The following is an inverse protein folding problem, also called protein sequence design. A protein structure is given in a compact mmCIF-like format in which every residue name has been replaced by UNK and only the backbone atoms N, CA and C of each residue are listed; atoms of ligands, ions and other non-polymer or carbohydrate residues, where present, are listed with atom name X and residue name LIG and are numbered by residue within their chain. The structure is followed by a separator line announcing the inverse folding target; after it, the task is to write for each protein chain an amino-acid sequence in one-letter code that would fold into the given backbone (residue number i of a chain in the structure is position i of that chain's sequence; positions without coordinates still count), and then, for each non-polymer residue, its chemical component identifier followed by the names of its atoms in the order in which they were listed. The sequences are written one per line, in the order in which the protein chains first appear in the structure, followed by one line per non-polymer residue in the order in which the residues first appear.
data_IF_431178641342
#
_entry.id   IF_431178641342
#
_cell.length_a   1.000
_cell.length_b   1.000
_cell.length_c   1.000
_cell.angle_alpha   90.00
_cell.angle_beta   90.00
_cell.angle_gamma   90.00
#
_symmetry.space_group_name_H-M   'P 1'
#
loop_
_entity.id
_entity.type
_entity.pdbx_description
1 polymer ?
#
# COMPACT_ATOMS: atom_id res chain seq x y z
N UNK A 1 5.83 -8.11 -38.01
CA UNK A 1 7.16 -7.67 -37.65
C UNK A 1 6.71 -6.15 -36.95
N UNK A 2 6.78 -6.24 -35.52
CA UNK A 2 7.23 -4.93 -35.02
C UNK A 2 8.48 -5.67 -34.57
N UNK A 3 9.82 -5.46 -35.09
CA UNK A 3 10.98 -5.68 -34.57
C UNK A 3 11.35 -4.23 -33.51
N UNK A 4 12.15 -5.06 -32.11
CA UNK A 4 12.69 -3.84 -31.12
C UNK A 4 11.66 -3.70 -30.03
N UNK A 5 12.26 -4.21 -28.72
CA UNK A 5 11.83 -4.41 -27.65
C UNK A 5 9.74 -4.47 -27.15
N UNK A 6 10.18 -5.76 -27.08
CA UNK A 6 8.51 -6.45 -26.47
C UNK A 6 8.49 -6.36 -25.24
N UNK A 7 8.37 -4.83 -24.34
CA UNK A 7 8.10 -4.95 -23.20
C UNK A 7 6.77 -4.47 -23.18
N UNK A 8 5.59 -4.84 -22.86
CA UNK A 8 4.38 -5.00 -22.38
C UNK A 8 4.50 -3.61 -21.23
N UNK A 9 4.31 -2.71 -21.59
CA UNK A 9 4.30 -1.74 -21.00
C UNK A 9 3.28 -1.22 -20.24
N UNK A 10 3.29 -1.94 -19.11
CA UNK A 10 2.50 -1.99 -17.82
C UNK A 10 2.88 -0.85 -16.92
N UNK A 11 1.54 -0.05 -17.16
CA UNK A 11 1.95 1.36 -16.48
C UNK A 11 0.55 0.82 -15.18
N UNK A 12 1.20 0.99 -13.46
CA UNK A 12 0.60 0.42 -12.50
C UNK A 12 0.74 1.91 -11.02
N UNK A 13 -0.65 1.32 -10.40
CA UNK A 13 -0.25 2.58 -9.27
C UNK A 13 -0.42 2.19 -7.89
N UNK A 14 0.28 1.00 -7.55
CA UNK A 14 -0.34 0.16 -6.28
C UNK A 14 -0.47 0.90 -5.14
N UNK A 15 -0.93 0.70 -4.02
CA UNK A 15 -1.05 0.73 -2.79
C UNK A 15 -0.09 0.01 -1.85
N UNK A 16 1.03 0.86 -1.77
CA UNK A 16 1.88 -0.22 -0.42
C UNK A 16 1.12 0.62 1.33
N UNK A 17 1.09 -0.62 1.75
CA UNK A 17 1.18 -0.41 3.05
C UNK A 17 1.84 -0.76 3.93
N UNK A 18 2.62 0.31 4.56
CA UNK A 18 3.53 -0.15 5.64
C UNK A 18 3.02 0.33 7.29
N UNK A 19 3.43 -0.65 8.27
CA UNK A 19 3.48 -0.33 9.44
C UNK A 19 4.01 0.67 10.25
N UNK A 20 3.59 1.89 10.54
CA UNK A 20 4.14 2.85 11.01
C UNK A 20 4.22 2.65 12.88
N UNK A 21 5.54 2.76 13.57
CA UNK A 21 5.91 2.69 14.75
C UNK A 21 4.30 3.97 15.59
N UNK A 22 3.70 2.95 16.02
CA UNK A 22 2.30 3.87 16.27
C UNK A 22 2.32 4.19 17.81
N UNK A 23 1.56 5.25 18.28
CA UNK A 23 1.27 5.38 19.67
C UNK A 23 1.25 4.48 20.71
N UNK A 24 0.92 3.13 20.45
CA UNK A 24 1.13 1.84 20.87
C UNK A 24 -0.08 1.67 21.84
N UNK A 25 -1.34 2.83 21.72
CA UNK A 25 -2.65 2.59 21.82
C UNK A 25 -3.47 1.31 21.51
N UNK A 26 -4.06 0.00 21.86
CA UNK A 26 -4.72 -0.61 21.72
C UNK A 26 -5.89 -0.05 20.88
N UNK A 27 -6.59 0.00 19.52
CA UNK A 27 -7.62 0.15 18.98
C UNK A 27 -8.66 -1.09 18.67
N UNK A 28 -9.48 -1.28 18.34
CA UNK A 28 -10.63 -2.62 18.24
C UNK A 28 -11.63 -1.86 17.26
N UNK A 29 -11.51 -2.84 16.41
CA UNK A 29 -11.59 -2.67 14.46
C UNK A 29 -13.51 -2.60 14.80
N UNK A 30 -14.02 -1.71 14.20
CA UNK A 30 -15.27 -1.86 14.20
C UNK A 30 -15.90 -2.74 13.12
N UNK A 31 -15.21 -3.21 12.25
CA UNK A 31 -15.70 -4.60 11.36
C UNK A 31 -16.19 -5.81 11.94
N UNK A 32 -14.87 -6.40 12.55
CA UNK A 32 -14.42 -7.58 12.93
C UNK A 32 -14.64 -7.32 14.55
N UNK A 33 -14.35 -6.64 15.17
CA UNK A 33 -14.54 -6.32 16.72
C UNK A 33 -13.16 -6.85 17.17
N UNK A 34 -12.13 -6.90 16.57
CA UNK A 34 -10.96 -7.20 17.42
C UNK A 34 -10.25 -6.72 17.58
N UNK A 35 -9.00 -6.24 18.49
CA UNK A 35 -8.06 -5.58 18.72
C UNK A 35 -6.63 -5.66 18.05
N UNK A 36 -7.06 -5.81 16.34
CA UNK A 36 -6.19 -6.21 15.77
C UNK A 36 -5.77 -5.09 14.07
N UNK A 37 -5.86 -3.53 15.03
CA UNK A 37 -6.09 -2.17 14.58
C UNK A 37 -4.04 -1.89 14.12
N UNK A 38 -3.60 -1.61 13.74
CA UNK A 38 -2.51 -0.86 13.82
C UNK A 38 -2.36 0.67 12.77
N UNK A 39 -1.17 1.17 13.42
CA UNK A 39 -1.00 2.15 12.28
C UNK A 39 0.13 2.21 11.31
N UNK A 40 -0.49 2.31 10.40
CA UNK A 40 0.49 2.18 8.89
C UNK A 40 0.53 3.48 8.17
N UNK A 41 1.21 3.29 7.46
CA UNK A 41 1.42 4.06 6.17
C UNK A 41 0.96 3.68 4.84
N UNK A 42 0.15 4.27 4.40
CA UNK A 42 -0.45 3.94 3.22
C UNK A 42 0.20 5.26 2.18
N UNK A 43 1.17 4.55 1.20
CA UNK A 43 1.68 5.42 0.30
C UNK A 43 1.54 4.53 -1.29
N UNK A 44 1.09 5.33 -2.42
CA UNK A 44 0.70 5.14 -3.81
C UNK A 44 2.42 5.35 -4.62
N UNK A 45 2.60 3.96 -5.20
CA UNK A 45 3.53 4.16 -6.10
C UNK A 45 3.69 4.22 -7.63
N UNK A 46 3.60 4.51 -8.85
CA UNK A 46 3.91 4.58 -9.61
C UNK A 46 4.73 3.22 -10.22
N UNK A 47 4.31 2.07 -10.97
CA UNK A 47 5.17 1.63 -11.09
C UNK A 47 4.71 1.69 -13.17
N UNK A 48 6.09 1.14 -13.60
CA UNK A 48 6.31 1.08 -15.15
C UNK A 48 7.26 -0.41 -15.42
N UNK A 49 6.76 -1.26 -16.44
CA UNK A 49 7.18 -2.58 -16.70
C UNK A 49 7.63 -3.38 -15.30
N UNK A 50 6.40 -3.18 -13.69
CA UNK A 50 6.69 -3.73 -12.76
C UNK A 50 8.15 -3.14 -11.49
N UNK A 51 8.49 -2.01 -12.12
CA UNK A 51 9.59 -1.25 -11.51
C UNK A 51 9.17 0.16 -10.79
N UNK A 52 8.82 -0.19 -9.30
CA UNK A 52 8.60 1.11 -8.59
C UNK A 52 9.44 2.47 -8.98
N UNK A 53 8.57 3.56 -9.44
CA UNK A 53 9.90 4.38 -9.94
C UNK A 53 9.46 5.51 -9.06
N UNK A 54 8.23 6.04 -9.11
CA UNK A 54 7.95 7.30 -8.26
C UNK A 54 7.20 7.53 -7.03
N UNK A 55 7.11 7.68 -5.79
CA UNK A 55 6.21 7.77 -4.43
C UNK A 55 5.57 8.53 -4.99
N UNK A 56 4.13 9.04 -4.67
CA UNK A 56 3.33 10.04 -4.20
C UNK A 56 2.83 9.89 -2.31
N UNK A 57 2.28 11.62 -2.28
CA UNK A 57 2.35 11.62 -0.82
C UNK A 57 1.70 10.03 0.34
N UNK A 58 2.96 10.03 0.87
CA UNK A 58 2.31 9.25 2.21
C UNK A 58 0.92 9.88 2.85
N UNK A 59 0.52 8.54 3.85
CA UNK A 59 -0.53 9.18 4.33
C UNK A 59 -1.22 8.33 5.63
N UNK A 60 -0.82 8.52 6.59
CA UNK A 60 -1.46 7.90 8.33
C UNK A 60 -2.78 7.08 7.82
N UNK A 61 -2.86 6.09 7.74
CA UNK A 61 -4.06 5.44 8.12
C UNK A 61 -4.04 4.25 9.37
N UNK A 62 -5.06 3.98 9.96
CA UNK A 62 -5.53 2.88 10.68
C UNK A 62 -6.07 1.32 9.56
N UNK A 63 -5.12 0.56 10.07
CA UNK A 63 -5.23 -0.53 8.93
C UNK A 63 -5.49 -2.30 10.12
N UNK A 64 -6.64 -2.91 9.61
CA UNK A 64 -6.89 -4.22 9.98
C UNK A 64 -6.14 -5.16 10.11
N UNK A 65 -5.47 -5.79 10.16
CA UNK A 65 -4.90 -7.53 9.42
C UNK A 65 -6.07 -8.22 8.95
N UNK A 66 -7.47 -7.77 9.86
CA UNK A 66 -8.36 -9.12 9.97
C UNK A 66 -9.36 -8.78 8.74
N UNK A 67 -9.44 -7.65 8.30
CA UNK A 67 -10.61 -7.39 7.72
C UNK A 67 -9.90 -6.88 6.31
N UNK A 68 -8.73 -6.54 6.35
CA UNK A 68 -7.68 -6.52 4.92
C UNK A 68 -8.11 -7.20 3.57
#
# INVERSE_FOLDING_TARGET
MCDDCCICLSIGCPTKINPSGGDGQARICPRCNNGSVFQAQSQQWLEICFLPLFPFKSKEVWSCNICS
#
